data_IF_515737591725
#
_entry.id   IF_515737591725
#
_cell.length_a   1.000
_cell.length_b   1.000
_cell.length_c   1.000
_cell.angle_alpha   90.00
_cell.angle_beta   90.00
_cell.angle_gamma   90.00
#
_symmetry.space_group_name_H-M   'P 1'
#
loop_
_entity.id
_entity.type
_entity.pdbx_description
1 polymer ?
#
# COMPACT_ATOMS: atom_id res chain seq x y z
N UNK A 1 -42.76 -31.82 -38.94
CA UNK A 1 -42.54 -31.16 -37.26
C UNK A 1 -40.63 -31.33 -37.45
N UNK A 2 -40.13 -30.16 -37.69
CA UNK A 2 -38.92 -29.53 -37.57
C UNK A 2 -38.47 -28.17 -36.79
N UNK A 3 -39.70 -27.97 -35.92
CA UNK A 3 -39.81 -25.92 -35.18
C UNK A 3 -39.03 -26.52 -34.35
N UNK A 4 -38.86 -27.51 -33.35
CA UNK A 4 -38.36 -27.78 -31.80
C UNK A 4 -36.94 -27.68 -31.63
N UNK A 5 -36.25 -28.31 -32.39
CA UNK A 5 -34.83 -28.67 -33.04
C UNK A 5 -33.88 -27.65 -33.31
N UNK A 6 -34.68 -26.67 -33.70
CA UNK A 6 -33.80 -25.23 -34.06
C UNK A 6 -33.95 -24.08 -32.92
N UNK A 7 -35.11 -24.31 -32.11
CA UNK A 7 -34.89 -23.56 -30.81
C UNK A 7 -34.31 -23.69 -29.89
N UNK A 8 -34.00 -25.25 -29.68
CA UNK A 8 -33.11 -25.76 -28.49
C UNK A 8 -31.87 -25.59 -29.05
N UNK A 9 -31.39 -25.42 -30.11
CA UNK A 9 -30.04 -25.08 -30.75
C UNK A 9 -29.82 -23.92 -30.14
N UNK A 10 -30.55 -22.64 -30.39
CA UNK A 10 -30.48 -21.11 -30.03
C UNK A 10 -30.34 -21.18 -28.77
N UNK A 11 -31.28 -21.56 -27.60
CA UNK A 11 -31.52 -21.97 -26.60
C UNK A 11 -29.87 -21.92 -26.07
N UNK A 12 -29.16 -23.01 -26.60
CA UNK A 12 -28.11 -23.36 -25.82
C UNK A 12 -26.96 -22.85 -26.41
N UNK A 13 -26.78 -22.49 -27.61
CA UNK A 13 -26.05 -21.36 -27.80
C UNK A 13 -26.11 -19.52 -27.10
N UNK A 14 -27.20 -19.11 -26.98
CA UNK A 14 -27.43 -18.50 -26.35
C UNK A 14 -26.47 -18.47 -24.91
N UNK A 15 -26.83 -19.74 -23.99
CA UNK A 15 -26.75 -19.64 -22.71
C UNK A 15 -24.76 -20.35 -22.82
N UNK A 16 -24.34 -20.50 -24.05
CA UNK A 16 -23.02 -20.68 -24.39
C UNK A 16 -22.25 -19.07 -24.18
N UNK A 17 -22.44 -18.42 -24.88
CA UNK A 17 -22.52 -17.46 -24.96
C UNK A 17 -22.70 -16.30 -24.05
N UNK A 18 -23.81 -16.32 -23.21
CA UNK A 18 -23.72 -16.01 -21.59
C UNK A 18 -22.22 -16.62 -20.36
N UNK A 19 -22.28 -17.90 -20.64
CA UNK A 19 -21.06 -18.42 -19.71
C UNK A 19 -19.79 -17.80 -20.13
N UNK A 20 -20.08 -17.44 -21.71
CA UNK A 20 -18.42 -17.11 -22.02
C UNK A 20 -18.07 -15.77 -21.79
N UNK A 21 -19.11 -14.95 -21.22
CA UNK A 21 -19.33 -13.33 -20.36
C UNK A 21 -18.73 -13.48 -19.29
N UNK A 22 -18.92 -14.42 -18.40
CA UNK A 22 -19.03 -15.02 -16.53
C UNK A 22 -17.58 -14.94 -16.48
N UNK A 23 -16.18 -15.13 -17.60
CA UNK A 23 -14.74 -15.02 -17.19
C UNK A 23 -14.58 -13.68 -16.73
N UNK A 24 -15.07 -12.83 -16.82
CA UNK A 24 -14.18 -11.76 -15.71
C UNK A 24 -13.83 -11.82 -14.52
N UNK A 25 -12.62 -12.41 -14.78
CA UNK A 25 -12.18 -12.50 -12.75
C UNK A 25 -12.35 -10.81 -13.08
N UNK A 26 -12.65 -10.28 -11.82
CA UNK A 26 -12.91 -8.52 -11.68
C UNK A 26 -11.47 -8.97 -11.35
N UNK A 27 -10.10 -8.29 -12.14
CA UNK A 27 -9.16 -7.59 -11.73
C UNK A 27 -9.36 -6.29 -11.39
N UNK A 28 -9.31 -5.99 -10.06
CA UNK A 28 -9.15 -5.34 -9.29
C UNK A 28 -7.91 -4.36 -9.95
N UNK A 29 -7.84 -3.52 -11.09
CA UNK A 29 -7.09 -2.57 -11.01
C UNK A 29 -6.77 -1.35 -10.19
N UNK A 30 -5.78 -1.61 -9.27
CA UNK A 30 -5.33 -0.42 -8.61
C UNK A 30 -4.26 -0.02 -9.49
N UNK A 31 -4.57 1.64 -10.04
CA UNK A 31 -3.51 2.00 -10.84
C UNK A 31 -2.29 2.35 -9.68
N UNK A 32 -1.47 2.89 -9.84
CA UNK A 32 -0.11 3.63 -9.40
C UNK A 32 -0.33 5.33 -8.99
N UNK A 33 -0.75 4.91 -7.46
CA UNK A 33 -0.74 6.89 -7.49
C UNK A 33 0.71 7.50 -7.24
N UNK A 34 0.85 8.47 -6.87
CA UNK A 34 2.08 9.75 -7.18
C UNK A 34 1.74 10.62 -6.19
N UNK A 35 2.64 11.23 -5.76
CA UNK A 35 2.96 12.22 -4.64
C UNK A 35 4.45 13.16 -4.55
N UNK A 36 4.29 14.37 -4.84
CA UNK A 36 5.81 15.18 -4.88
C UNK A 36 6.66 14.43 -5.70
N UNK A 37 7.59 14.20 -5.23
CA UNK A 37 9.04 13.41 -6.27
C UNK A 37 8.77 11.61 -6.16
N UNK A 38 7.94 11.34 -5.21
CA UNK A 38 7.32 9.68 -5.84
C UNK A 38 6.24 9.64 -6.63
N UNK A 39 6.70 8.89 -7.55
CA UNK A 39 6.09 8.83 -8.92
C UNK A 39 5.18 7.46 -8.63
N UNK A 40 5.53 6.51 -8.50
CA UNK A 40 5.01 5.40 -8.49
C UNK A 40 4.95 4.90 -7.03
N UNK A 41 3.48 4.87 -6.47
CA UNK A 41 3.21 4.67 -4.92
C UNK A 41 1.97 2.93 -5.77
N UNK A 42 2.65 2.06 -5.30
CA UNK A 42 1.83 1.04 -5.40
C UNK A 42 1.63 -0.06 -4.09
N UNK A 43 1.25 -0.94 -4.09
CA UNK A 43 1.50 -2.34 -3.42
C UNK A 43 2.75 -2.80 -2.72
N UNK A 44 3.03 -2.81 -1.43
CA UNK A 44 2.38 -3.03 -0.50
C UNK A 44 2.41 -1.75 -0.24
N UNK A 45 2.61 -0.36 -0.63
CA UNK A 45 1.91 1.40 -0.07
C UNK A 45 0.57 1.61 -0.61
N UNK A 46 0.25 2.53 -0.12
CA UNK A 46 -1.14 2.97 -0.58
C UNK A 46 -1.44 4.81 -0.17
N UNK A 47 -1.68 5.57 -0.98
CA UNK A 47 -2.23 6.91 -0.29
C UNK A 47 -3.50 6.24 0.46
N UNK A 48 -3.78 7.31 1.39
CA UNK A 48 -4.82 7.57 2.17
C UNK A 48 -6.23 8.13 1.19
N UNK A 49 -5.69 8.51 -0.25
CA UNK A 49 -6.77 9.18 -0.79
C UNK A 49 -7.20 8.00 -1.63
N UNK A 50 -6.50 7.11 -1.91
CA UNK A 50 -6.64 5.91 -3.14
C UNK A 50 -7.88 5.30 -2.36
N UNK A 51 -8.87 4.68 -3.23
CA UNK A 51 -9.85 4.05 -3.36
C UNK A 51 -9.98 2.61 -2.47
N UNK A 52 -11.70 2.99 -2.07
CA UNK A 52 -11.13 2.06 -0.78
C UNK A 52 -11.03 0.33 -1.04
N UNK A 53 -11.24 -0.04 -2.29
CA UNK A 53 -11.24 -1.36 -3.01
C UNK A 53 -9.69 -1.60 -2.84
N UNK A 54 -8.61 -0.27 -3.44
CA UNK A 54 -7.22 -0.38 -3.68
C UNK A 54 -6.68 -0.20 -2.19
N UNK A 55 -6.70 0.34 -1.21
CA UNK A 55 -6.73 0.15 0.00
C UNK A 55 -6.89 -1.00 0.98
N UNK A 56 -5.96 -1.87 0.10
CA UNK A 56 -5.90 -3.62 0.73
C UNK A 56 -5.48 -3.21 2.88
N UNK A 57 -6.50 -4.29 3.13
CA UNK A 57 -6.20 -4.14 4.96
C UNK A 57 -5.08 -4.59 5.45
N UNK A 58 -4.28 -4.96 4.85
CA UNK A 58 -2.26 -5.19 5.26
C UNK A 58 -1.64 -4.32 4.02
N UNK A 59 -1.71 -3.60 3.22
CA UNK A 59 -1.32 -2.33 2.82
C UNK A 59 -0.91 -1.42 3.80
N UNK A 60 0.16 -0.62 3.46
CA UNK A 60 0.84 0.38 4.32
C UNK A 60 0.17 1.74 3.96
N UNK A 61 -0.12 2.72 4.68
CA UNK A 61 -0.99 4.19 4.32
C UNK A 61 -0.16 5.31 4.10
N UNK A 62 0.12 5.45 3.18
CA UNK A 62 0.98 6.96 3.27
C UNK A 62 -0.16 8.14 3.22
N UNK A 63 0.76 9.13 3.72
CA UNK A 63 -0.36 10.75 3.38
C UNK A 63 0.72 11.33 2.51
N UNK A 64 -0.74 12.16 1.69
CA UNK A 64 0.13 13.37 0.57
C UNK A 64 0.23 14.54 1.36
N UNK A 65 0.51 15.56 2.09
CA UNK A 65 0.66 16.70 2.43
C UNK A 65 1.47 18.40 1.29
N UNK A 66 0.46 18.44 0.45
CA UNK A 66 0.86 19.10 -0.86
C UNK A 66 1.89 18.14 -1.56
N UNK A 67 3.12 19.12 -1.44
CA UNK A 67 3.99 17.65 -2.96
C UNK A 67 5.42 17.03 -1.46
N UNK A 68 4.52 16.57 -0.54
CA UNK A 68 5.71 15.80 0.57
C UNK A 68 4.41 14.44 0.32
N UNK A 69 5.18 13.30 -0.05
CA UNK A 69 4.82 11.82 0.77
C UNK A 69 5.58 11.94 2.19
N UNK A 70 4.23 11.42 3.21
CA UNK A 70 4.84 11.28 4.53
C UNK A 70 4.01 10.39 5.10
N UNK A 71 4.81 9.48 6.20
CA UNK A 71 4.09 8.48 6.53
C UNK A 71 4.19 8.33 8.11
N UNK A 72 3.25 8.01 9.41
CA UNK A 72 2.75 8.21 10.28
C UNK A 72 3.18 6.93 10.67
N UNK A 73 4.68 6.87 11.92
CA UNK A 73 5.15 5.48 12.43
C UNK A 73 4.76 6.21 13.88
N UNK A 74 3.64 5.40 14.70
CA UNK A 74 3.19 5.64 15.92
C UNK A 74 2.80 7.01 16.17
N UNK A 75 3.44 8.14 17.12
CA UNK A 75 2.93 9.65 16.52
C UNK A 75 4.29 10.19 16.16
N UNK A 76 5.27 9.73 15.58
CA UNK A 76 6.03 10.50 14.64
C UNK A 76 5.54 10.32 13.09
N UNK A 77 5.73 11.89 12.80
CA UNK A 77 5.60 12.05 11.62
C UNK A 77 7.23 12.23 10.68
N UNK A 78 7.15 10.88 9.58
CA UNK A 78 8.59 10.72 8.67
C UNK A 78 7.84 11.57 7.20
N UNK A 79 9.13 11.92 6.73
CA UNK A 79 9.52 12.19 4.83
C UNK A 79 9.44 11.09 4.25
N UNK A 80 8.67 10.63 3.13
CA UNK A 80 9.32 9.63 2.36
C UNK A 80 10.06 10.26 1.24
N UNK A 81 11.59 9.84 1.30
CA UNK A 81 12.51 10.51 0.32
C UNK A 81 12.38 9.40 -0.70
N UNK A 82 11.89 8.30 -0.67
CA UNK A 82 11.81 7.32 -2.18
C UNK A 82 11.34 5.62 -1.69
N UNK A 83 11.16 5.12 -2.14
CA UNK A 83 10.60 3.71 -2.35
C UNK A 83 11.66 2.95 -3.21
N UNK A 84 11.77 2.28 -3.00
CA UNK A 84 12.87 1.44 -3.77
C UNK A 84 12.16 -0.45 -3.63
N UNK A 85 11.14 -0.54 -4.62
CA UNK A 85 10.85 -1.52 -5.33
C UNK A 85 11.42 -2.86 -5.49
N UNK A 86 12.54 -2.45 -6.25
CA UNK A 86 13.36 -3.58 -6.38
C UNK A 86 14.79 -4.30 -5.22
N UNK A 87 14.79 -3.25 -4.49
CA UNK A 87 15.39 -4.16 -2.79
C UNK A 87 14.44 -4.13 -2.25
N UNK A 88 13.10 -4.10 -2.15
CA UNK A 88 11.98 -4.08 -1.05
C UNK A 88 12.48 -3.06 -0.14
N UNK A 89 12.60 -2.03 0.22
CA UNK A 89 13.03 -0.79 0.72
C UNK A 89 12.71 0.25 0.69
N UNK A 90 12.31 1.28 1.82
CA UNK A 90 11.64 2.45 1.70
C UNK A 90 12.46 3.17 2.43
N UNK A 91 12.96 4.33 2.24
CA UNK A 91 13.72 6.12 2.93
C UNK A 91 13.10 6.78 3.35
N UNK A 92 13.11 6.65 4.94
CA UNK A 92 12.43 7.57 6.03
C UNK A 92 13.58 8.74 6.45
N UNK A 93 13.27 10.10 6.41
CA UNK A 93 13.84 11.36 6.98
C UNK A 93 12.55 11.78 8.08
N UNK A 94 13.64 11.94 9.14
CA UNK A 94 12.65 12.79 10.44
C UNK A 94 12.60 14.55 10.24
N UNK A 95 11.50 15.01 9.56
CA UNK A 95 11.77 16.31 9.07
C UNK A 95 12.13 17.44 10.21
N UNK A 96 11.95 16.62 11.47
CA UNK A 96 11.98 18.06 12.83
C UNK A 96 13.64 17.98 13.15
N UNK A 97 14.50 16.83 12.83
CA UNK A 97 16.30 17.09 13.17
C UNK A 97 16.62 18.22 12.08
N UNK A 98 17.07 19.30 12.55
CA UNK A 98 18.26 20.00 11.82
C UNK A 98 19.23 19.31 12.01
N UNK A 99 20.36 19.63 10.71
CA UNK A 99 21.66 18.82 10.32
C UNK A 99 22.27 18.91 10.81
N UNK A 100 22.57 19.17 12.59
CA UNK A 100 23.67 19.23 13.50
C UNK A 100 23.47 18.31 14.24
N UNK A 101 22.19 17.43 14.58
CA UNK A 101 21.88 16.16 15.58
C UNK A 101 22.11 15.03 14.82
N UNK A 102 23.16 14.96 13.93
CA UNK A 102 23.21 13.33 12.28
C UNK A 102 23.43 12.11 13.53
N UNK A 103 23.32 12.44 14.95
CA UNK A 103 23.69 11.06 15.90
C UNK A 103 22.37 10.85 15.90
N UNK A 104 21.05 11.25 15.94
CA UNK A 104 19.36 11.47 16.29
C UNK A 104 19.20 10.30 15.52
N UNK A 105 18.96 9.96 14.15
CA UNK A 105 18.69 9.50 13.54
C UNK A 105 19.31 9.39 11.82
N UNK A 106 19.95 8.61 11.28
CA UNK A 106 20.37 8.22 9.60
C UNK A 106 19.04 7.71 9.29
N UNK A 107 18.57 8.53 7.88
CA UNK A 107 17.80 7.86 6.63
C UNK A 107 18.11 6.36 7.02
N UNK A 108 16.52 6.18 7.70
CA UNK A 108 16.11 4.56 7.94
C UNK A 108 16.06 4.16 6.98
N UNK A 109 16.46 3.01 6.45
CA UNK A 109 16.45 2.93 4.99
C UNK A 109 15.44 1.05 5.24
N UNK A 110 14.29 1.21 5.57
CA UNK A 110 13.78 -0.62 5.79
C UNK A 110 13.78 -0.97 4.88
N UNK A 111 13.87 -2.43 5.01
CA UNK A 111 13.29 -3.28 4.08
C UNK A 111 11.75 -3.36 4.63
N UNK A 112 10.73 -3.85 3.25
CA UNK A 112 9.37 -3.80 3.65
C UNK A 112 8.99 -5.33 4.60
N UNK A 113 9.61 -5.97 5.26
CA UNK A 113 9.76 -6.89 6.19
C UNK A 113 9.98 -6.26 7.82
N UNK A 114 10.84 -5.62 7.28
CA UNK A 114 11.24 -5.04 8.87
C UNK A 114 10.12 -3.68 9.22
N UNK A 115 9.43 -2.86 7.97
CA UNK A 115 8.83 -2.03 8.28
C UNK A 115 7.69 -2.60 8.73
N UNK A 116 7.17 -4.07 7.85
CA UNK A 116 5.79 -4.32 8.24
C UNK A 116 5.88 -4.62 9.95
N UNK A 117 6.73 -5.45 10.47
CA UNK A 117 7.41 -5.79 11.64
C UNK A 117 6.66 -4.88 12.36
N UNK A 118 7.96 -3.53 12.24
CA UNK A 118 7.32 -2.13 13.12
C UNK A 118 6.18 -1.52 13.24
N UNK A 119 5.13 -2.03 11.73
CA UNK A 119 3.83 -1.59 11.35
C UNK A 119 2.39 -2.38 12.39
N UNK A 120 2.82 -3.32 12.39
CA UNK A 120 2.49 -4.88 12.75
C UNK A 120 2.47 -4.55 14.54
N UNK A 121 3.45 -4.22 14.94
CA UNK A 121 3.55 -4.11 16.51
C UNK A 121 3.38 -2.62 16.79
N UNK A 122 3.18 -1.73 16.00
CA UNK A 122 2.89 -0.93 16.57
C UNK A 122 0.95 -0.71 16.46
N UNK A 123 0.59 -1.28 15.10
CA UNK A 123 -1.09 -1.39 15.36
C UNK A 123 -1.27 -2.38 16.33
N UNK A 124 -0.36 -3.35 16.57
CA UNK A 124 -1.04 -4.48 17.82
C UNK A 124 -0.58 -3.44 19.78
N UNK A 125 0.21 -2.25 19.19
CA UNK A 125 0.34 -1.76 20.82
C UNK A 125 -0.88 -0.69 21.05
N UNK A 126 -1.26 -0.17 19.53
CA UNK A 126 -2.34 1.05 19.67
C UNK A 126 -3.60 -0.02 19.79
N UNK A 127 -4.06 -0.82 19.82
CA UNK A 127 -5.36 -1.79 19.89
C UNK A 127 -5.49 -2.11 22.00
N UNK A 128 -3.72 -2.05 22.60
CA UNK A 128 -3.81 -2.34 24.05
C UNK A 128 -3.60 -1.19 24.69
N UNK A 129 -3.15 -0.23 24.31
CA UNK A 129 -3.10 0.84 25.21
C UNK A 129 -1.86 0.79 26.00
N UNK A 130 -0.40 0.16 25.27
CA UNK A 130 0.21 -0.35 25.80
C UNK A 130 1.68 0.53 25.25
N UNK A 131 2.67 1.15 26.68
CA UNK A 131 3.30 1.96 25.63
C UNK A 131 4.09 1.99 24.41
N UNK A 132 4.27 3.61 23.82
CA UNK A 132 4.79 3.47 23.12
C UNK A 132 6.19 2.99 22.35
N UNK A 133 6.43 2.23 21.35
CA UNK A 133 7.85 1.69 21.22
C UNK A 133 8.53 3.21 20.49
N UNK A 134 9.73 3.50 21.52
CA UNK A 134 10.88 4.57 21.19
C UNK A 134 11.40 4.11 20.44
N UNK A 135 11.78 4.35 18.80
CA UNK A 135 12.67 3.79 18.04
C UNK A 135 13.92 4.35 18.68
N UNK A 136 15.11 3.95 18.97
CA UNK A 136 16.38 4.44 19.42
C UNK A 136 16.78 3.25 18.31
N UNK A 137 17.54 3.92 17.30
CA UNK A 137 18.12 3.06 16.17
C UNK A 137 19.49 3.09 16.41
N UNK A 138 20.23 2.24 17.20
CA UNK A 138 21.60 2.18 17.58
C UNK A 138 22.54 2.87 16.86
N UNK A 139 23.20 3.36 17.02
CA UNK A 139 24.76 4.24 16.26
C UNK A 139 25.67 3.20 16.96
N UNK A 140 26.91 2.74 16.15
CA UNK A 140 28.09 2.12 16.75
C UNK A 140 29.35 3.65 17.19
#
# INVERSE_FOLDING_TARGET
MSKGNSQLRYFTLILQIIFLQTSNAWKINCPDSACGDIRSIKYPFHLNTDPKHCRVFSGFELACEGNQTVIWLSSKKLHVQGIDYANNTIHLVDPTLQTHDLCSLLPSKLNFQQYGNFFCRYYYASRYRVATPIFMFNCP
#
